data_IF_784041273132
#
_entry.id   IF_784041273132
#
_cell.length_a   1.000
_cell.length_b   1.000
_cell.length_c   1.000
_cell.angle_alpha   90.00
_cell.angle_beta   90.00
_cell.angle_gamma   90.00
#
_symmetry.space_group_name_H-M   'P 1'
#
loop_
_entity.id
_entity.type
_entity.pdbx_description
1 polymer ?
#
# COMPACT_ATOMS: atom_id res chain seq x y z
N UNK A 1 -47.69 -61.09 32.88
CA UNK A 1 -48.39 -60.30 31.97
C UNK A 1 -47.07 -58.87 32.18
N UNK A 2 -47.19 -57.89 33.12
CA UNK A 2 -46.62 -56.70 33.49
C UNK A 2 -45.07 -56.44 33.32
N UNK A 3 -44.54 -57.62 33.60
CA UNK A 3 -42.73 -57.41 33.36
C UNK A 3 -42.74 -57.46 31.71
N UNK A 4 -43.33 -57.99 30.49
CA UNK A 4 -43.40 -58.39 29.25
C UNK A 4 -43.37 -56.84 28.63
N UNK A 5 -44.34 -56.06 29.21
CA UNK A 5 -44.79 -54.46 28.76
C UNK A 5 -43.95 -54.05 28.71
N UNK A 6 -42.88 -53.85 29.94
CA UNK A 6 -41.62 -53.46 30.26
C UNK A 6 -40.48 -53.42 29.65
N UNK A 7 -40.29 -54.73 29.02
CA UNK A 7 -39.02 -55.28 28.20
C UNK A 7 -39.69 -54.21 26.63
N UNK A 8 -40.78 -54.53 26.30
CA UNK A 8 -41.06 -53.98 24.82
C UNK A 8 -40.86 -52.39 25.18
N UNK A 9 -41.33 -52.07 25.93
CA UNK A 9 -41.25 -50.11 26.18
C UNK A 9 -39.76 -50.08 25.94
N UNK A 10 -38.75 -50.67 26.67
CA UNK A 10 -37.36 -50.70 27.12
C UNK A 10 -36.85 -50.90 25.48
N UNK A 11 -37.33 -51.71 24.79
CA UNK A 11 -36.66 -52.49 23.41
C UNK A 11 -37.19 -51.00 22.20
N UNK A 12 -38.36 -50.62 22.95
CA UNK A 12 -38.64 -49.57 21.94
C UNK A 12 -38.14 -48.12 22.23
N UNK A 13 -37.59 -47.85 23.22
CA UNK A 13 -36.40 -46.85 23.73
C UNK A 13 -35.40 -46.52 23.15
N UNK A 14 -35.25 -47.81 23.74
CA UNK A 14 -33.15 -48.18 22.92
C UNK A 14 -33.23 -48.28 21.44
N UNK A 15 -34.14 -48.50 20.61
CA UNK A 15 -34.56 -48.41 19.34
C UNK A 15 -35.00 -47.17 18.83
N UNK A 16 -35.33 -46.25 19.23
CA UNK A 16 -35.58 -44.90 18.89
C UNK A 16 -34.67 -43.94 19.52
N UNK A 17 -33.98 -44.22 20.27
CA UNK A 17 -32.35 -43.60 20.72
C UNK A 17 -31.50 -43.92 19.88
N UNK A 18 -31.21 -44.56 19.27
CA UNK A 18 -30.66 -44.78 17.80
C UNK A 18 -30.93 -43.87 16.59
N UNK A 19 -31.93 -43.67 16.43
CA UNK A 19 -32.37 -42.93 15.03
C UNK A 19 -32.55 -41.34 15.38
N UNK A 20 -31.93 -40.75 16.33
CA UNK A 20 -31.49 -39.22 16.41
C UNK A 20 -30.10 -39.75 16.11
N UNK A 21 -29.74 -39.83 15.26
CA UNK A 21 -28.40 -39.56 14.84
C UNK A 21 -28.15 -37.81 14.78
N UNK A 22 -28.39 -36.61 15.82
CA UNK A 22 -28.05 -35.45 15.41
C UNK A 22 -27.15 -35.37 14.28
N UNK A 23 -27.46 -35.00 12.82
CA UNK A 23 -26.53 -34.73 11.95
C UNK A 23 -25.82 -33.00 12.69
N UNK A 24 -24.81 -33.06 13.13
CA UNK A 24 -23.77 -32.63 13.97
C UNK A 24 -23.41 -31.80 12.34
N UNK A 25 -24.12 -30.58 12.45
CA UNK A 25 -23.88 -29.28 11.33
C UNK A 25 -22.94 -28.63 12.40
N UNK A 26 -21.64 -28.92 12.13
CA UNK A 26 -20.64 -28.47 13.16
C UNK A 26 -20.93 -26.90 12.45
N UNK A 27 -20.92 -26.09 13.13
CA UNK A 27 -21.13 -24.66 12.96
C UNK A 27 -19.34 -24.33 12.89
N UNK A 28 -19.18 -24.56 11.37
CA UNK A 28 -18.06 -24.14 11.27
C UNK A 28 -17.26 -22.34 11.02
N UNK A 29 -17.66 -21.74 11.72
CA UNK A 29 -16.91 -20.15 12.01
C UNK A 29 -15.38 -20.21 10.22
N UNK A 30 -15.77 -20.52 9.17
CA UNK A 30 -14.65 -20.36 8.11
C UNK A 30 -13.81 -18.47 8.25
N UNK A 31 -13.07 -18.85 8.58
CA UNK A 31 -11.63 -17.61 8.71
C UNK A 31 -10.90 -17.81 7.84
N UNK A 32 -10.92 -16.38 7.19
CA UNK A 32 -9.66 -16.14 5.84
C UNK A 32 -8.72 -15.18 6.11
N UNK A 33 -7.69 -15.42 5.43
CA UNK A 33 -6.55 -14.34 5.37
C UNK A 33 -6.80 -13.79 3.71
N UNK A 34 -6.03 -12.22 4.05
CA UNK A 34 -6.06 -12.32 2.29
C UNK A 34 -4.63 -11.44 2.24
N UNK A 35 -3.71 -11.69 1.64
CA UNK A 35 -2.29 -11.37 2.03
C UNK A 35 -1.61 -10.96 0.18
N UNK A 36 -0.70 -9.91 0.15
CA UNK A 36 0.35 -9.70 -1.26
C UNK A 36 1.27 -9.96 -0.33
N UNK A 37 2.23 -11.23 -1.19
CA UNK A 37 3.36 -11.81 -0.80
C UNK A 37 3.01 -12.13 0.87
N UNK A 38 4.14 -12.18 1.73
CA UNK A 38 4.07 -11.90 2.94
C UNK A 38 3.00 -10.75 4.08
N UNK A 39 2.88 -9.75 3.19
CA UNK A 39 2.02 -8.38 3.27
C UNK A 39 0.69 -9.07 3.93
N UNK A 40 -0.22 -8.86 5.05
CA UNK A 40 -1.81 -9.24 5.36
C UNK A 40 -2.64 -8.24 4.85
N UNK A 41 -3.12 -8.20 3.97
CA UNK A 41 -4.22 -7.07 3.50
C UNK A 41 -5.33 -7.04 4.28
N UNK A 42 -5.88 -7.98 4.90
CA UNK A 42 -6.78 -8.34 5.62
C UNK A 42 -7.62 -9.50 5.91
N UNK A 43 -7.90 -9.67 7.67
CA UNK A 43 -8.33 -11.00 7.64
C UNK A 43 -10.32 -11.25 8.10
N UNK A 44 -10.78 -11.67 7.92
CA UNK A 44 -12.11 -11.76 8.59
C UNK A 44 -12.79 -12.96 8.62
N UNK A 45 -13.63 -13.72 8.99
CA UNK A 45 -14.44 -14.55 9.05
C UNK A 45 -16.28 -14.47 8.42
N UNK A 46 -16.87 -14.87 8.03
CA UNK A 46 -17.76 -14.87 6.91
C UNK A 46 -19.06 -14.29 7.14
N UNK A 47 -19.00 -14.04 8.50
CA UNK A 47 -20.07 -12.81 9.19
C UNK A 47 -19.50 -11.58 8.67
N UNK A 48 -18.54 -11.22 8.27
CA UNK A 48 -17.94 -9.86 8.65
C UNK A 48 -17.40 -9.59 7.09
N UNK A 49 -16.87 -10.01 6.31
CA UNK A 49 -16.58 -10.10 4.74
C UNK A 49 -16.48 -8.48 3.84
N UNK A 50 -17.91 -8.07 4.20
CA UNK A 50 -18.14 -7.06 3.08
C UNK A 50 -17.44 -5.67 3.96
N UNK A 51 -16.48 -5.36 4.40
CA UNK A 51 -16.22 -4.80 5.32
C UNK A 51 -14.74 -3.50 4.67
N UNK A 52 -14.03 -4.77 4.16
CA UNK A 52 -12.68 -4.66 3.59
C UNK A 52 -11.89 -4.58 2.56
N UNK A 53 -11.33 -3.74 2.08
CA UNK A 53 -10.40 -3.12 1.16
C UNK A 53 -9.26 -3.30 0.61
N UNK A 54 -8.82 -4.43 0.29
CA UNK A 54 -7.73 -4.13 -0.36
C UNK A 54 -7.02 -3.17 -1.64
N UNK A 55 -6.52 -2.56 -1.46
CA UNK A 55 -5.96 -1.25 -2.45
C UNK A 55 -4.74 -2.18 -3.10
N UNK A 56 -4.77 -2.02 -4.25
CA UNK A 56 -3.49 -2.44 -5.17
C UNK A 56 -3.06 -1.72 -6.48
N UNK A 57 -1.60 -1.03 -6.23
CA UNK A 57 -0.84 -0.58 -7.32
C UNK A 57 -0.43 -1.03 -8.51
N UNK A 58 -0.75 -0.40 -9.57
CA UNK A 58 -0.55 -1.40 -10.68
C UNK A 58 1.20 -0.93 -10.88
N UNK A 59 1.93 -0.37 -9.88
CA UNK A 59 3.26 -0.23 -9.37
C UNK A 59 3.85 -1.11 -8.20
N UNK A 60 2.79 -1.82 -7.62
CA UNK A 60 3.15 -2.67 -6.55
C UNK A 60 4.36 -4.03 -6.96
N UNK A 61 5.59 -3.55 -6.23
CA UNK A 61 6.87 -5.00 -6.50
C UNK A 61 5.48 -5.77 -5.51
N UNK A 62 5.08 -6.61 -6.25
CA UNK A 62 4.57 -8.23 -5.55
C UNK A 62 4.63 -9.21 -6.38
N UNK A 63 4.92 -10.78 -6.00
CA UNK A 63 4.49 -11.67 -7.08
C UNK A 63 3.23 -12.78 -6.74
N UNK A 64 2.50 -12.46 -6.15
CA UNK A 64 1.18 -13.02 -5.62
C UNK A 64 0.49 -12.11 -4.47
N UNK A 65 -1.23 -12.15 -5.10
CA UNK A 65 -1.99 -12.02 -3.95
C UNK A 65 -2.67 -13.69 -3.47
N UNK A 66 -2.45 -13.70 -2.02
CA UNK A 66 -2.38 -15.09 -1.66
C UNK A 66 -3.89 -15.14 -0.62
N UNK A 67 -4.28 -16.00 -1.08
CA UNK A 67 -5.82 -16.03 -0.20
C UNK A 67 -6.05 -17.59 1.00
N UNK A 68 -5.52 -17.30 1.90
CA UNK A 68 -5.57 -18.53 3.24
C UNK A 68 -7.05 -18.41 3.70
N UNK A 69 -7.61 -20.28 3.67
CA UNK A 69 -8.44 -20.46 4.22
C UNK A 69 -8.88 -21.24 5.62
N UNK A 70 -9.27 -21.12 6.16
CA UNK A 70 -9.18 -22.11 7.76
C UNK A 70 -9.93 -22.66 7.74
N UNK A 71 -10.40 -24.20 7.52
CA UNK A 71 -11.23 -24.85 8.23
C UNK A 71 -10.79 -25.74 9.31
N UNK A 72 -11.46 -25.97 10.18
CA UNK A 72 -11.67 -27.32 11.47
C UNK A 72 -11.83 -28.62 11.37
N UNK A 73 -11.61 -28.69 9.53
CA UNK A 73 -11.46 -30.72 9.45
C UNK A 73 -10.18 -31.04 8.33
N UNK A 74 -10.41 -31.57 8.22
CA UNK A 74 -9.27 -32.65 7.54
C UNK A 74 -8.50 -31.86 6.25
N UNK A 75 -7.03 -32.08 6.34
CA UNK A 75 -6.49 -31.43 5.28
C UNK A 75 -6.79 -32.06 3.55
N UNK A 76 -8.16 -32.56 3.64
CA UNK A 76 -8.30 -33.15 2.36
C UNK A 76 -8.24 -32.18 1.08
N UNK A 77 -7.69 -33.05 -0.43
CA UNK A 77 -7.91 -32.16 -1.30
C UNK A 77 -9.14 -31.69 -1.83
N UNK A 78 -9.35 -30.77 -2.35
CA UNK A 78 -10.72 -30.11 -2.56
C UNK A 78 -10.66 -29.05 -4.20
N UNK A 79 -11.66 -29.12 -4.85
CA UNK A 79 -11.45 -27.54 -5.62
C UNK A 79 -12.32 -27.08 -5.32
N UNK A 80 -11.63 -25.58 -5.34
CA UNK A 80 -11.18 -24.25 -4.97
C UNK A 80 -11.20 -22.92 -6.11
N UNK A 81 -12.39 -22.21 -6.12
CA UNK A 81 -12.60 -21.14 -7.01
C UNK A 81 -12.51 -19.74 -6.67
N UNK A 82 -11.87 -18.81 -6.87
CA UNK A 82 -11.97 -17.84 -7.04
C UNK A 82 -12.63 -16.97 -8.30
N UNK A 83 -13.55 -16.02 -7.98
CA UNK A 83 -14.21 -14.95 -8.68
C UNK A 83 -14.11 -13.43 -8.60
N UNK A 84 -13.21 -12.99 -9.50
CA UNK A 84 -13.71 -11.41 -9.05
C UNK A 84 -14.71 -10.99 -9.99
N UNK A 85 -15.91 -9.94 -9.33
CA UNK A 85 -16.95 -9.72 -9.50
C UNK A 85 -16.74 -8.05 -9.68
N UNK A 86 -16.87 -7.34 -10.13
CA UNK A 86 -17.48 -5.97 -10.82
C UNK A 86 -18.47 -5.91 -12.01
N UNK A 87 -19.37 -4.81 -11.38
CA UNK A 87 -20.89 -4.33 -11.69
C UNK A 87 -21.32 -5.72 -11.96
N UNK A 88 -22.09 -6.37 -10.76
CA UNK A 88 -22.50 -7.99 -11.35
C UNK A 88 -21.90 -8.85 -12.44
N UNK A 89 -20.99 -8.59 -13.11
CA UNK A 89 -20.62 -8.96 -13.81
C UNK A 89 -19.26 -10.04 -13.45
N UNK A 90 -18.65 -10.80 -13.79
CA UNK A 90 -17.52 -11.92 -13.60
C UNK A 90 -16.72 -11.42 -14.73
N UNK A 91 -15.24 -11.06 -13.82
CA UNK A 91 -14.25 -10.15 -14.79
C UNK A 91 -13.29 -11.19 -15.05
N UNK A 92 -12.86 -12.43 -13.83
CA UNK A 92 -11.83 -13.09 -13.89
C UNK A 92 -11.95 -14.54 -12.95
N UNK A 93 -11.98 -15.64 -13.26
CA UNK A 93 -12.06 -16.83 -12.61
C UNK A 93 -11.06 -17.76 -12.57
N UNK A 94 -10.46 -17.70 -11.44
CA UNK A 94 -9.27 -18.69 -10.90
C UNK A 94 -9.63 -19.87 -10.19
N UNK A 95 -8.64 -21.46 -10.81
CA UNK A 95 -9.60 -22.41 -9.95
C UNK A 95 -7.93 -23.25 -9.41
N UNK A 96 -8.41 -23.91 -8.63
CA UNK A 96 -6.98 -24.74 -8.34
C UNK A 96 -7.56 -25.94 -7.14
N UNK A 97 -7.05 -27.04 -7.64
CA UNK A 97 -7.32 -28.10 -6.59
C UNK A 97 -6.20 -28.60 -6.09
N UNK A 98 -5.98 -28.50 -4.92
CA UNK A 98 -5.47 -28.37 -3.79
C UNK A 98 -5.68 -29.45 -2.18
N UNK A 99 -5.13 -29.32 -0.91
CA UNK A 99 -5.22 -29.56 0.16
C UNK A 99 -6.11 -28.01 0.75
N UNK A 100 -7.35 -28.01 1.35
CA UNK A 100 -7.96 -27.36 2.05
C UNK A 100 -7.48 -26.01 2.98
N UNK A 101 -5.88 -26.75 3.54
CA UNK A 101 -5.15 -25.56 4.13
C UNK A 101 -4.27 -25.13 3.32
N UNK A 102 -3.86 -25.52 2.21
CA UNK A 102 -3.10 -25.00 1.37
C UNK A 102 -3.41 -23.19 0.35
N UNK A 103 -2.55 -22.24 0.66
CA UNK A 103 -2.69 -21.33 -0.45
C UNK A 103 -2.65 -21.34 -1.44
N UNK A 104 -4.33 -20.32 -1.80
CA UNK A 104 -4.52 -20.05 -2.66
C UNK A 104 -3.84 -18.97 -3.89
N UNK A 105 -3.05 -19.38 -4.51
CA UNK A 105 -1.83 -18.24 -5.11
C UNK A 105 -2.39 -17.34 -6.41
N UNK A 106 -2.86 -16.04 -6.29
CA UNK A 106 -3.12 -15.64 -7.81
C UNK A 106 -2.30 -14.96 -8.23
N UNK A 107 -1.22 -15.07 -9.47
CA UNK A 107 0.46 -14.17 -9.62
C UNK A 107 -0.16 -13.19 -10.21
N UNK A 108 0.50 -11.82 -9.63
CA UNK A 108 0.61 -10.48 -9.73
C UNK A 108 0.44 -10.41 -11.68
N UNK A 109 0.65 -11.61 -13.06
CA UNK A 109 0.43 -11.02 -14.03
C UNK A 109 -0.64 -11.17 -14.49
N UNK A 110 -1.83 -12.15 -13.63
CA UNK A 110 -3.38 -12.28 -13.72
C UNK A 110 -3.81 -11.05 -13.62
N UNK A 111 -3.39 -10.07 -12.08
CA UNK A 111 -4.06 -9.03 -11.90
C UNK A 111 -3.69 -7.78 -12.68
N UNK A 112 -2.50 -7.58 -13.18
CA UNK A 112 -2.30 -6.90 -14.20
C UNK A 112 -3.25 -6.51 -15.62
N UNK A 113 -3.73 -8.00 -15.59
CA UNK A 113 -4.44 -7.73 -16.58
C UNK A 113 -6.30 -7.29 -16.42
N UNK A 114 -6.57 -7.15 -15.45
CA UNK A 114 -7.82 -6.23 -14.98
C UNK A 114 -7.68 -4.87 -14.38
N UNK A 115 -6.23 -4.33 -14.28
CA UNK A 115 -5.89 -2.82 -14.42
C UNK A 115 -6.59 -2.03 -15.90
N UNK A 116 -6.54 -2.62 -16.61
CA UNK A 116 -6.87 -2.22 -18.52
C UNK A 116 -8.36 -1.64 -18.04
N UNK A 117 -9.06 -2.25 -17.55
CA UNK A 117 -10.41 -2.11 -17.51
C UNK A 117 -11.13 -1.94 -15.95
N UNK A 118 -11.16 -2.11 -15.33
CA UNK A 118 -11.49 -1.92 -13.64
C UNK A 118 -11.19 -1.27 -12.78
N UNK A 119 -9.97 0.14 -13.49
CA UNK A 119 -9.65 1.05 -12.63
C UNK A 119 -10.66 1.66 -12.01
N UNK A 120 -10.29 2.24 -10.15
CA UNK A 120 -10.87 2.39 -9.06
C UNK A 120 -12.79 2.10 -9.42
N UNK A 121 -12.74 1.15 -9.92
CA UNK A 121 -13.81 -0.04 -9.50
C UNK A 121 -13.72 -0.80 -8.59
N UNK A 122 -15.01 -0.97 -7.58
CA UNK A 122 -15.13 -1.80 -6.57
C UNK A 122 -14.65 -3.48 -7.05
N UNK A 123 -14.42 -4.20 -6.79
CA UNK A 123 -14.17 -5.66 -7.55
C UNK A 123 -14.20 -6.32 -6.50
N UNK A 124 -15.36 -7.10 -6.31
CA UNK A 124 -15.49 -7.79 -5.22
C UNK A 124 -14.77 -9.52 -5.14
N UNK A 125 -14.49 -10.03 -4.36
CA UNK A 125 -13.43 -11.19 -4.40
C UNK A 125 -14.04 -12.11 -3.56
N UNK A 126 -15.15 -13.21 -4.44
CA UNK A 126 -15.68 -13.86 -4.15
C UNK A 126 -14.73 -15.33 -4.40
N UNK A 127 -15.21 -16.37 -3.06
CA UNK A 127 -14.46 -17.86 -3.33
C UNK A 127 -15.83 -18.34 -2.74
N UNK A 128 -15.28 -19.58 -3.57
CA UNK A 128 -16.14 -20.92 -3.42
C UNK A 128 -15.74 -22.17 -3.46
N UNK A 129 -16.14 -23.69 -2.81
CA UNK A 129 -15.38 -24.78 -3.02
C UNK A 129 -16.39 -25.44 -2.50
N UNK A 130 -16.10 -27.31 -2.71
CA UNK A 130 -16.97 -27.95 -2.38
C UNK A 130 -18.08 -27.87 -1.08
N UNK A 131 -17.56 -27.45 0.04
CA UNK A 131 -18.19 -27.29 1.13
C UNK A 131 -18.83 -26.06 0.95
N UNK A 132 -18.14 -24.47 0.53
CA UNK A 132 -19.00 -23.76 -0.01
C UNK A 132 -19.64 -23.35 -1.29
N UNK A 133 -20.11 -24.55 -1.23
CA UNK A 133 -21.09 -24.40 -2.83
C UNK A 133 -21.48 -23.28 -3.59
N UNK A 134 -22.40 -22.22 -2.12
CA UNK A 134 -22.88 -21.18 -2.81
C UNK A 134 -22.15 -19.89 -2.86
N UNK A 135 -20.90 -19.90 -2.35
CA UNK A 135 -19.47 -18.81 -2.33
C UNK A 135 -20.01 -18.34 -1.11
N UNK A 136 -18.71 -17.48 -1.20
CA UNK A 136 -19.34 -16.08 -0.61
C UNK A 136 -18.08 -15.10 -0.63
N UNK A 137 -18.69 -13.40 -0.83
CA UNK A 137 -17.43 -12.44 -0.55
C UNK A 137 -16.51 -12.89 0.53
N UNK A 138 -15.27 -12.58 -0.04
CA UNK A 138 -14.26 -12.75 1.40
C UNK A 138 -13.40 -11.06 1.35
N UNK A 139 -13.56 -9.69 0.58
CA UNK A 139 -13.69 -8.58 0.43
C UNK A 139 -13.67 -8.65 -0.68
N UNK A 140 -13.16 -6.84 -1.07
CA UNK A 140 -13.27 -5.83 -1.64
C UNK A 140 -11.87 -5.80 -2.50
N UNK A 141 -11.68 -5.84 -3.74
CA UNK A 141 -10.16 -4.97 -4.52
C UNK A 141 -10.33 -3.77 -4.95
N UNK A 142 -9.57 -2.76 -4.72
CA UNK A 142 -9.41 -1.78 -5.53
C UNK A 142 -8.32 -1.68 -6.44
N UNK A 143 -8.12 -1.77 -7.51
CA UNK A 143 -7.25 -1.46 -8.29
C UNK A 143 -6.69 0.10 -8.88
N UNK A 144 -5.49 0.57 -8.37
CA UNK A 144 -5.56 2.03 -8.81
C UNK A 144 -4.15 2.18 -9.51
N UNK A 145 -4.03 3.28 -10.40
CA UNK A 145 -2.56 3.47 -10.57
C UNK A 145 -1.90 4.85 -10.04
N UNK A 146 -0.84 4.35 -9.52
CA UNK A 146 0.23 5.24 -8.97
C UNK A 146 0.63 5.97 -9.88
N UNK A 147 0.00 7.40 -11.06
CA UNK A 147 1.13 8.11 -11.52
C UNK A 147 2.19 8.72 -10.78
N UNK A 148 3.13 8.07 -10.61
CA UNK A 148 4.05 8.78 -10.77
C UNK A 148 4.70 10.27 -11.23
N UNK A 149 4.30 11.40 -10.92
CA UNK A 149 4.71 12.60 -11.93
C UNK A 149 5.92 12.97 -11.84
N UNK A 150 6.68 12.88 -13.52
CA UNK A 150 7.93 13.14 -13.35
C UNK A 150 8.11 14.59 -13.23
N UNK A 151 8.89 15.03 -12.12
CA UNK A 151 9.23 16.67 -12.25
C UNK A 151 9.49 17.15 -13.76
N UNK A 152 9.45 17.96 -14.49
CA UNK A 152 10.48 18.47 -15.33
C UNK A 152 11.35 19.53 -14.82
N UNK A 153 12.60 20.06 -15.62
CA UNK A 153 13.59 20.93 -15.09
C UNK A 153 12.81 21.96 -14.79
N UNK A 154 12.20 22.71 -15.28
CA UNK A 154 11.40 24.49 -14.73
C UNK A 154 10.99 23.97 -13.45
N UNK A 155 9.96 22.87 -13.12
CA UNK A 155 8.92 22.50 -11.98
C UNK A 155 10.46 22.61 -10.60
N UNK A 156 11.54 21.69 -10.97
CA UNK A 156 12.29 21.21 -9.85
C UNK A 156 12.71 22.87 -9.50
N UNK A 157 13.39 23.61 -10.68
CA UNK A 157 13.40 25.00 -10.13
C UNK A 157 12.97 25.63 -9.25
N UNK A 158 11.76 25.60 -9.58
CA UNK A 158 10.40 26.72 -9.01
C UNK A 158 10.46 26.06 -7.69
N UNK A 159 10.16 24.61 -7.61
CA UNK A 159 10.51 24.10 -5.91
C UNK A 159 11.50 24.22 -5.68
N UNK A 160 12.48 24.08 -5.73
CA UNK A 160 13.75 24.03 -4.82
C UNK A 160 13.93 25.79 -4.59
N UNK A 161 13.70 26.97 -5.33
CA UNK A 161 13.39 28.19 -5.28
C UNK A 161 12.31 28.71 -4.21
N UNK A 162 11.34 28.04 -4.29
CA UNK A 162 10.56 28.30 -2.98
C UNK A 162 10.97 27.85 -2.18
N UNK A 163 11.22 26.39 -1.70
CA UNK A 163 11.75 25.54 -0.59
C UNK A 163 13.13 26.55 0.21
N UNK A 164 14.24 27.21 -0.46
CA UNK A 164 15.02 27.58 0.11
C UNK A 164 14.55 29.42 0.34
N UNK A 165 13.58 29.43 0.00
CA UNK A 165 12.86 31.12 0.11
C UNK A 165 11.81 30.95 0.89
N UNK A 166 11.85 29.79 2.02
CA UNK A 166 10.94 29.66 2.99
C UNK A 166 11.11 30.49 4.34
N UNK A 167 9.92 31.65 4.85
CA UNK A 167 10.53 32.56 5.39
C UNK A 167 11.20 31.93 6.56
N UNK A 168 10.72 30.85 7.65
CA UNK A 168 11.14 30.23 8.38
C UNK A 168 12.46 29.75 8.21
N UNK A 169 12.87 29.25 6.98
CA UNK A 169 14.32 28.80 6.73
C UNK A 169 15.30 29.99 6.94
N UNK A 170 14.87 30.94 6.78
CA UNK A 170 15.92 31.92 6.54
C UNK A 170 16.57 32.04 8.00
N UNK A 171 16.22 32.20 9.16
CA UNK A 171 16.88 32.10 10.13
C UNK A 171 18.25 31.84 10.30
N UNK A 172 17.85 30.10 9.71
CA UNK A 172 19.33 29.82 10.00
C UNK A 172 20.57 29.47 8.94
N UNK A 173 20.37 30.32 7.65
CA UNK A 173 21.23 31.09 7.29
C UNK A 173 22.14 31.63 7.57
N UNK A 174 22.04 32.46 8.56
CA UNK A 174 22.76 33.44 9.11
C UNK A 174 23.92 34.23 8.89
N UNK A 175 23.51 34.69 7.59
CA UNK A 175 24.01 35.58 6.67
C UNK A 175 25.11 36.34 6.80
N UNK A 176 24.39 37.25 7.69
CA UNK A 176 24.90 38.44 8.36
C UNK A 176 26.28 38.36 8.92
N UNK A 177 26.15 37.01 9.80
CA UNK A 177 27.20 36.68 10.81
C UNK A 177 28.33 35.57 10.29
N UNK A 178 27.72 34.85 9.44
CA UNK A 178 28.62 34.43 8.02
C UNK A 178 28.34 34.28 6.79
N UNK A 179 28.91 35.95 6.01
CA UNK A 179 28.85 35.96 4.76
C UNK A 179 29.47 34.79 3.99
N UNK A 180 30.58 34.10 4.74
CA UNK A 180 31.20 32.88 3.38
C UNK A 180 30.26 31.35 3.44
N UNK A 181 29.24 31.89 3.58
CA UNK A 181 27.88 30.92 3.56
C UNK A 181 27.29 31.53 2.16
N UNK A 182 27.35 32.58 1.58
CA UNK A 182 27.18 32.49 0.22
C UNK A 182 28.47 32.40 -0.86
N UNK A 183 28.25 31.54 -1.96
CA UNK A 183 26.77 31.77 -2.36
C UNK A 183 26.03 30.11 -1.90
N UNK A 184 25.04 29.86 -1.69
CA UNK A 184 24.33 28.67 -1.19
C UNK A 184 24.85 27.57 -2.05
N UNK A 185 25.22 26.43 -1.55
CA UNK A 185 25.46 25.21 -1.90
C UNK A 185 24.83 24.26 -1.72
N UNK A 186 23.91 23.89 -2.88
CA UNK A 186 23.00 22.73 -3.15
C UNK A 186 23.77 21.24 -3.14
N UNK A 187 23.36 20.29 -2.52
CA UNK A 187 24.10 18.92 -3.25
C UNK A 187 22.92 18.35 -4.30
N UNK A 188 24.08 18.05 -5.70
CA UNK A 188 23.34 17.30 -6.70
C UNK A 188 22.63 15.95 -6.10
N UNK A 189 21.32 16.22 -6.48
CA UNK A 189 20.26 14.90 -6.41
C UNK A 189 19.62 14.88 -7.53
N UNK A 190 19.52 13.22 -8.01
CA UNK A 190 18.68 12.62 -9.33
C UNK A 190 18.82 13.92 -10.93
N UNK A 191 17.77 14.52 -11.24
CA UNK A 191 17.90 15.71 -12.36
C UNK A 191 18.78 16.88 -11.69
N UNK A 192 18.74 17.47 -10.35
CA UNK A 192 19.65 18.56 -9.46
C UNK A 192 21.00 18.37 -10.54
N UNK A 193 21.62 19.39 -11.11
CA UNK A 193 23.08 19.51 -11.35
C UNK A 193 23.16 21.21 -11.49
N UNK A 194 24.29 20.93 -11.86
CA UNK A 194 25.04 22.92 -12.07
C UNK A 194 23.94 23.29 -13.23
N UNK A 195 24.19 22.66 -14.45
CA UNK A 195 23.44 22.76 -15.64
C UNK A 195 22.25 22.82 -15.68
N UNK A 196 21.32 21.93 -14.66
CA UNK A 196 20.12 22.40 -14.74
C UNK A 196 19.21 23.26 -13.78
N UNK A 197 20.23 23.72 -12.88
CA UNK A 197 19.83 24.54 -11.79
C UNK A 197 20.02 26.12 -12.03
N UNK A 198 20.86 26.50 -13.34
CA UNK A 198 21.05 27.58 -13.59
C UNK A 198 19.91 28.86 -13.85
N UNK A 199 19.36 30.22 -12.48
CA UNK A 199 18.58 30.86 -12.63
C UNK A 199 17.92 30.46 -11.09
N UNK A 200 18.43 29.47 -10.75
CA UNK A 200 17.97 29.53 -9.13
C UNK A 200 18.79 30.30 -7.99
N UNK A 201 18.39 31.17 -7.67
CA UNK A 201 19.07 31.91 -6.82
C UNK A 201 18.91 32.07 -5.56
N UNK A 202 19.88 32.32 -4.44
CA UNK A 202 19.72 32.89 -2.88
C UNK A 202 20.75 34.01 -2.45
N UNK A 203 20.43 34.64 -2.11
CA UNK A 203 21.24 36.02 -1.35
C UNK A 203 22.09 36.94 -2.58
N UNK A 204 21.01 36.59 -3.79
CA UNK A 204 21.26 37.72 -5.15
C UNK A 204 22.17 36.90 -5.75
N UNK A 205 22.14 35.70 -5.31
CA UNK A 205 23.45 35.04 -6.17
C UNK A 205 23.01 33.47 -6.79
N UNK A 206 23.41 33.19 -7.55
CA UNK A 206 23.16 31.88 -8.26
C UNK A 206 23.65 30.80 -7.34
N UNK A 207 22.84 29.73 -7.19
CA UNK A 207 23.37 28.50 -5.86
C UNK A 207 24.13 27.73 -6.88
N UNK A 208 25.01 27.36 -5.90
CA UNK A 208 26.13 26.32 -6.09
C UNK A 208 25.59 25.03 -6.34
N UNK A 209 26.06 23.93 -7.08
CA UNK A 209 25.60 22.87 -7.17
C UNK A 209 26.95 21.61 -7.09
N UNK A 210 27.10 21.16 -6.16
CA UNK A 210 28.00 20.17 -6.32
C UNK A 210 27.62 18.30 -6.12
N UNK A 211 28.13 17.85 -6.25
CA UNK A 211 28.28 16.44 -6.72
C UNK A 211 28.68 16.02 -4.78
N UNK A 212 28.22 14.71 -4.00
CA UNK A 212 28.62 13.92 -3.30
C UNK A 212 30.07 13.84 -3.00
N UNK A 213 30.79 13.91 -4.13
CA UNK A 213 32.18 13.36 -3.86
C UNK A 213 33.01 14.75 -3.76
N UNK A 214 32.72 15.78 -4.52
CA UNK A 214 33.06 17.57 -4.12
C UNK A 214 32.95 18.08 -3.29
N UNK A 215 31.90 17.33 -2.13
CA UNK A 215 31.84 17.96 -1.19
C UNK A 215 32.41 17.37 -0.11
N UNK A 216 32.79 15.88 -0.50
CA UNK A 216 33.58 15.51 0.81
C UNK A 216 35.62 15.42 0.04
N UNK A 217 35.53 15.90 -0.58
CA UNK A 217 37.01 16.21 -1.45
C UNK A 217 37.23 17.58 -0.90
N UNK A 218 36.73 18.49 -0.16
CA UNK A 218 36.70 19.66 0.09
C UNK A 218 36.08 19.87 1.61
N UNK A 219 35.71 18.98 2.22
CA UNK A 219 35.45 18.41 3.82
C UNK A 219 34.32 19.77 4.04
N UNK A 220 33.15 20.00 3.17
CA UNK A 220 32.17 20.71 3.37
C UNK A 220 31.32 20.46 3.97
N UNK A 221 30.68 21.29 4.95
CA UNK A 221 29.98 20.84 6.48
C UNK A 221 28.57 22.12 5.69
N UNK A 222 28.88 23.27 5.20
CA UNK A 222 27.83 24.35 5.01
C UNK A 222 27.15 23.89 3.16
N UNK A 223 26.25 22.81 3.35
CA UNK A 223 25.56 23.08 1.85
C UNK A 223 24.20 22.51 2.52
N UNK A 224 22.91 22.31 1.22
CA UNK A 224 21.65 21.94 1.94
C UNK A 224 21.73 20.26 1.20
N UNK A 225 20.99 19.63 1.17
CA UNK A 225 20.98 18.62 0.17
C UNK A 225 19.28 17.99 0.35
N UNK A 226 19.10 17.33 -0.26
CA UNK A 226 17.72 16.69 -0.28
C UNK A 226 17.59 14.93 -0.07
N UNK A 227 17.37 15.10 0.85
CA UNK A 227 16.93 13.56 1.78
C UNK A 227 15.88 12.71 0.56
N UNK A 228 14.84 13.23 0.21
CA UNK A 228 13.75 12.25 -0.71
C UNK A 228 12.74 13.25 -1.15
N UNK A 229 12.34 12.71 -2.26
CA UNK A 229 10.97 13.78 -2.32
C UNK A 229 9.97 12.52 -3.25
N UNK A 230 8.57 12.77 -3.14
CA UNK A 230 7.53 12.00 -4.24
C UNK A 230 6.40 12.81 -4.34
N UNK A 231 6.27 12.69 -5.47
CA UNK A 231 5.16 13.34 -6.43
C UNK A 231 4.01 12.57 -7.36
N UNK A 232 3.26 12.69 -6.95
CA UNK A 232 1.83 12.09 -6.90
C UNK A 232 0.83 13.20 -7.69
N UNK A 233 0.50 12.88 -9.11
CA UNK A 233 -0.32 13.89 -9.29
C UNK A 233 0.04 15.23 -9.35
N UNK A 234 -0.56 16.24 -8.70
CA UNK A 234 -0.54 17.65 -8.32
C UNK A 234 -0.29 17.94 -7.08
N UNK A 235 0.89 17.10 -6.32
CA UNK A 235 1.03 16.80 -4.52
C UNK A 235 2.79 16.06 -4.76
N UNK A 236 3.13 17.19 -3.97
CA UNK A 236 4.73 16.65 -3.53
C UNK A 236 5.04 17.19 -2.14
N UNK A 237 5.14 15.31 -1.63
CA UNK A 237 6.28 15.61 -0.42
C UNK A 237 7.63 15.78 -0.74
N UNK A 238 7.77 16.73 -0.47
CA UNK A 238 9.86 16.83 -0.01
C UNK A 238 9.96 17.31 0.90
N UNK A 239 11.20 16.47 0.98
CA UNK A 239 12.40 16.75 2.49
C UNK A 239 13.54 17.10 1.63
N UNK A 240 14.12 18.58 2.99
CA UNK A 240 15.44 18.53 2.51
C UNK A 240 16.34 18.63 3.67
N UNK A 241 17.36 18.51 3.76
CA UNK A 241 18.21 18.85 5.02
C UNK A 241 19.75 19.89 4.81
N UNK A 242 19.40 20.00 6.38
CA UNK A 242 20.66 21.17 6.10
C UNK A 242 21.75 20.79 7.35
N UNK A 243 23.20 19.75 7.00
CA UNK A 243 23.61 19.42 8.05
C UNK A 243 23.98 20.62 9.45
N UNK A 244 24.90 21.84 8.73
CA UNK A 244 25.58 22.54 9.29
C UNK A 244 24.51 23.16 10.46
N UNK A 245 22.99 23.04 10.50
CA UNK A 245 22.35 23.66 11.57
C UNK A 245 21.87 22.83 11.75
N UNK A 246 21.93 21.08 11.68
CA UNK A 246 21.59 20.00 12.37
C UNK A 246 20.00 19.83 11.87
N UNK A 247 19.17 20.46 11.15
CA UNK A 247 17.75 20.22 10.34
C UNK A 247 17.71 19.94 9.20
N UNK A 248 15.90 19.34 9.11
CA UNK A 248 15.47 18.92 8.37
C UNK A 248 14.08 19.30 8.38
N UNK A 249 14.40 19.48 7.17
CA UNK A 249 12.13 20.05 6.38
C UNK A 249 11.80 19.41 5.80
N UNK A 250 10.39 19.57 6.27
CA UNK A 250 9.54 18.05 5.37
C UNK A 250 8.58 19.28 4.86
N UNK A 251 8.40 19.26 3.36
CA UNK A 251 7.32 19.98 2.59
C UNK A 251 6.08 19.24 2.19
N UNK A 252 4.78 19.99 1.97
CA UNK A 252 3.92 19.58 1.48
C UNK A 252 3.68 20.44 0.06
N UNK A 253 3.69 20.55 -1.13
CA UNK A 253 3.24 21.61 -2.30
C UNK A 253 2.15 20.58 -3.02
N UNK A 254 1.34 21.67 -3.26
CA UNK A 254 0.21 21.21 -4.35
C UNK A 254 0.23 22.18 -5.33
N UNK A 255 0.37 21.54 -6.68
CA UNK A 255 0.12 22.06 -7.85
C UNK A 255 -1.30 22.80 -8.29
N UNK A 256 -1.36 24.07 -8.31
CA UNK A 256 -2.62 24.77 -8.53
C UNK A 256 -2.13 26.06 -9.91
N UNK A 257 -2.72 25.71 -11.18
CA UNK A 257 -2.50 26.41 -12.34
C UNK A 257 -1.27 26.58 -13.24
N UNK A 258 -0.56 24.95 -13.07
CA UNK A 258 0.89 25.01 -13.38
C UNK A 258 1.99 25.35 -12.40
N UNK A 259 1.18 26.31 -11.34
CA UNK A 259 2.39 26.76 -10.29
C UNK A 259 2.50 25.76 -8.68
N UNK A 260 3.54 25.56 -8.59
CA UNK A 260 3.64 24.43 -6.74
C UNK A 260 3.85 25.72 -6.16
N UNK A 261 2.45 25.12 -4.72
CA UNK A 261 2.77 25.78 -3.24
C UNK A 261 2.99 25.11 -2.35
N UNK A 262 3.77 25.70 -1.37
CA UNK A 262 3.94 25.13 -0.26
C UNK A 262 2.90 25.39 0.49
N UNK A 263 2.19 24.25 0.83
CA UNK A 263 0.59 24.34 1.84
C UNK A 263 0.83 23.60 3.54
N UNK A 264 2.36 22.95 3.34
CA UNK A 264 2.46 22.51 4.73
C UNK A 264 4.37 22.52 4.86
N UNK A 265 4.97 23.25 5.77
CA UNK A 265 5.89 23.29 5.92
C UNK A 265 6.38 22.88 7.41
N UNK A 266 7.19 22.02 8.14
CA UNK A 266 7.87 21.33 9.51
C UNK A 266 9.23 21.39 9.29
N UNK A 267 9.37 22.07 10.30
CA UNK A 267 11.37 22.52 10.31
C UNK A 267 11.54 21.61 11.51
N UNK A 268 12.60 20.28 11.42
CA UNK A 268 12.86 19.02 13.00
C UNK A 268 14.34 19.44 12.62
N UNK A 269 14.52 19.91 14.13
CA UNK A 269 15.94 19.96 14.72
C UNK A 269 16.58 18.29 14.89
N UNK A 270 17.58 18.31 14.70
CA UNK A 270 18.65 16.81 14.38
C UNK A 270 19.17 16.32 15.56
#
# INVERSE_FOLDING_TARGET
MRNRIKTVLLIFAIGFTNLTFAKVEMDTITNWQFYKDSQLLFKSHFLDSNRYTAKISSTDKYENLILSVFYDFNNDVIDRKIEFVSENKIIATYTDKSNSHSQFKIPKSEIDKLFSKNLNKEIFIKYSDEINKNGFTIGILKLFTTNYTKLSVPEIKQIIQKAIDLPELQQYFHIDKFPNKKPLILKAFGLINQENMNGVHKFDLNIKVLTEQEIKDRNLTEYIGIADWTCIMDKLRFQLYYPTEGIMINYILNKDNSEWKIVESIIIEQ
#
